data_IF_091723295855
#
_entry.id   IF_091723295855
#
_cell.length_a   1.000
_cell.length_b   1.000
_cell.length_c   1.000
_cell.angle_alpha   90.00
_cell.angle_beta   90.00
_cell.angle_gamma   90.00
#
_symmetry.space_group_name_H-M   'P 1'
#
loop_
_entity.id
_entity.type
_entity.pdbx_description
1 polymer ?
#
# COMPACT_ATOMS: atom_id res chain seq x y z
N UNK A 1 5.53 -20.26 -9.34
CA UNK A 1 5.13 -18.53 -9.87
C UNK A 1 3.33 -19.20 -10.42
N UNK A 2 3.60 -19.95 -11.37
CA UNK A 2 1.95 -20.01 -11.88
C UNK A 2 0.93 -19.76 -10.62
N UNK A 3 0.89 -20.81 -9.43
CA UNK A 3 -0.20 -20.68 -8.27
C UNK A 3 -0.27 -19.16 -7.82
N UNK A 4 0.65 -18.52 -7.49
CA UNK A 4 0.77 -16.72 -6.91
C UNK A 4 -0.15 -16.22 -8.29
N UNK A 5 0.21 -16.37 -9.37
CA UNK A 5 -0.65 -15.39 -10.44
C UNK A 5 -2.07 -16.40 -10.64
N UNK A 6 -2.54 -17.29 -10.31
CA UNK A 6 -3.66 -17.64 -10.02
C UNK A 6 -4.37 -17.41 -8.86
N UNK A 7 -3.77 -17.11 -7.96
CA UNK A 7 -4.22 -16.34 -6.64
C UNK A 7 -4.21 -15.32 -6.44
N UNK A 8 -3.43 -14.57 -7.43
CA UNK A 8 -3.92 -12.75 -8.26
C UNK A 8 -5.29 -12.87 -8.45
N UNK A 9 -5.09 -13.77 -9.65
CA UNK A 9 -6.52 -13.40 -10.40
C UNK A 9 -7.89 -14.02 -9.54
N UNK A 10 -7.70 -14.83 -8.13
CA UNK A 10 -8.61 -15.04 -7.59
C UNK A 10 -9.24 -14.37 -6.91
N UNK A 11 -8.16 -13.07 -6.52
CA UNK A 11 -8.83 -11.96 -5.64
C UNK A 11 -8.87 -10.58 -6.62
N UNK A 12 -8.99 -10.76 -7.75
CA UNK A 12 -8.85 -9.31 -8.64
C UNK A 12 -10.35 -9.05 -8.89
N UNK A 13 -11.27 -9.36 -9.03
CA UNK A 13 -12.71 -9.28 -9.30
C UNK A 13 -13.33 -8.59 -8.44
N UNK A 14 -12.79 -9.13 -6.93
CA UNK A 14 -13.45 -8.46 -6.12
C UNK A 14 -13.30 -7.28 -5.26
N UNK A 15 -11.78 -7.27 -6.08
CA UNK A 15 -11.11 -5.83 -5.61
C UNK A 15 -11.41 -4.73 -6.84
N UNK A 16 -12.04 -5.54 -8.21
CA UNK A 16 -12.43 -4.97 -9.09
C UNK A 16 -13.39 -3.91 -8.60
N UNK A 17 -14.31 -4.52 -8.47
CA UNK A 17 -15.70 -4.35 -7.47
C UNK A 17 -15.63 -3.45 -6.25
N UNK A 18 -14.75 -3.75 -5.56
CA UNK A 18 -14.21 -2.44 -4.18
C UNK A 18 -13.86 -1.35 -5.08
N UNK A 19 -13.16 -1.30 -5.60
CA UNK A 19 -12.94 0.03 -6.39
C UNK A 19 -13.74 0.66 -7.40
N UNK A 20 -14.42 0.10 -8.55
CA UNK A 20 -15.76 0.52 -8.67
C UNK A 20 -16.51 0.91 -7.68
N UNK A 21 -17.36 0.55 -6.88
CA UNK A 21 -18.15 0.96 -5.40
C UNK A 21 -17.32 2.39 -4.77
N UNK A 22 -16.30 2.20 -4.95
CA UNK A 22 -15.40 3.60 -3.74
C UNK A 22 -15.33 4.69 -5.24
N UNK A 23 -15.62 4.21 -6.22
CA UNK A 23 -15.12 5.67 -7.58
C UNK A 23 -16.72 6.44 -7.91
N UNK A 24 -17.65 5.37 -7.85
CA UNK A 24 -18.67 5.50 -8.09
C UNK A 24 -19.85 6.21 -7.23
N UNK A 25 -19.80 5.39 -6.14
CA UNK A 25 -20.95 5.73 -4.82
C UNK A 25 -20.51 7.32 -4.60
N UNK A 26 -21.62 7.99 -4.04
CA UNK A 26 -21.61 8.76 -4.28
C UNK A 26 -21.80 8.99 -2.16
N UNK A 27 -21.41 10.13 -1.69
CA UNK A 27 -21.85 9.90 -0.15
C UNK A 27 -23.16 9.95 0.40
N UNK A 28 -24.23 10.20 -0.31
CA UNK A 28 -25.21 10.37 0.06
C UNK A 28 -26.07 8.73 0.38
N UNK A 29 -25.57 7.57 -0.55
CA UNK A 29 -25.81 6.17 -0.87
C UNK A 29 -24.66 5.31 -0.02
N UNK A 30 -23.82 5.95 0.63
CA UNK A 30 -22.91 4.90 1.14
C UNK A 30 -23.74 4.33 2.16
N UNK A 31 -23.26 3.02 2.01
CA UNK A 31 -23.50 2.00 3.06
C UNK A 31 -22.22 1.30 3.50
N UNK A 32 -21.60 1.21 4.63
CA UNK A 32 -20.91 0.89 5.49
C UNK A 32 -21.02 -0.47 5.60
N UNK A 33 -22.34 -1.10 5.49
CA UNK A 33 -22.25 -2.97 5.36
C UNK A 33 -22.01 -3.31 3.85
N UNK A 34 -22.10 -2.31 3.00
CA UNK A 34 -21.44 -2.83 1.55
C UNK A 34 -20.47 -2.68 1.05
N UNK A 35 -19.95 -1.49 1.85
CA UNK A 35 -18.19 -1.23 1.82
C UNK A 35 -17.54 -2.93 2.34
N UNK A 36 -18.21 -3.21 3.77
CA UNK A 36 -17.65 -3.97 4.69
C UNK A 36 -17.77 -5.61 3.83
N UNK A 37 -18.88 -5.78 2.81
CA UNK A 37 -19.12 -6.75 2.22
C UNK A 37 -18.09 -6.79 0.51
N UNK A 38 -18.12 -6.26 0.55
CA UNK A 38 -17.01 -5.73 -0.35
C UNK A 38 -15.67 -6.28 -0.04
N UNK A 39 -14.94 -5.09 0.95
CA UNK A 39 -13.99 -5.60 1.55
C UNK A 39 -13.86 -7.19 2.04
N UNK A 40 -14.45 -7.98 2.68
CA UNK A 40 -14.58 -9.27 3.11
C UNK A 40 -14.81 -10.26 1.74
N UNK A 41 -15.28 -9.91 0.64
CA UNK A 41 -15.31 -10.51 -0.80
C UNK A 41 -14.09 -10.96 -1.31
N UNK A 42 -13.00 -9.96 -0.91
CA UNK A 42 -11.13 -10.22 -1.59
C UNK A 42 -10.37 -10.50 -0.31
N UNK A 43 -11.19 -10.47 0.83
CA UNK A 43 -9.92 -10.51 2.06
C UNK A 43 -9.33 -12.02 2.55
N UNK A 44 -10.02 -12.37 2.21
CA UNK A 44 -9.56 -13.91 2.50
C UNK A 44 -8.63 -14.06 1.44
N UNK A 45 -8.68 -14.42 0.17
CA UNK A 45 -7.99 -14.63 -1.01
C UNK A 45 -6.55 -13.77 -1.23
N UNK A 46 -6.90 -12.54 -0.98
CA UNK A 46 -5.91 -11.62 -0.88
C UNK A 46 -4.53 -12.32 0.38
N UNK A 47 -5.18 -12.23 1.60
CA UNK A 47 -4.63 -12.71 2.74
C UNK A 47 -3.31 -13.62 2.23
N UNK A 48 -4.22 -15.29 1.70
CA UNK A 48 -3.85 -15.95 1.42
C UNK A 48 -2.43 -15.64 0.24
N UNK A 49 -2.62 -15.11 -0.85
CA UNK A 49 -1.72 -14.73 -1.78
C UNK A 49 -0.43 -14.24 -1.32
N UNK A 50 -0.58 -13.20 -0.07
CA UNK A 50 0.58 -12.27 -0.04
C UNK A 50 1.09 -13.50 1.22
N UNK A 51 0.20 -14.28 1.86
CA UNK A 51 1.32 -15.37 2.72
C UNK A 51 2.03 -16.24 1.97
N UNK A 52 1.45 -16.41 0.73
CA UNK A 52 2.23 -17.80 -0.19
C UNK A 52 3.54 -17.18 -0.80
N UNK A 53 3.07 -15.47 -1.30
CA UNK A 53 4.35 -15.35 -2.29
C UNK A 53 5.24 -14.79 -1.30
N UNK A 54 5.28 -14.95 0.04
CA UNK A 54 6.81 -14.78 0.92
C UNK A 54 7.32 -15.76 0.56
N UNK A 55 6.88 -17.34 0.51
CA UNK A 55 7.53 -18.56 0.15
C UNK A 55 8.04 -18.44 -1.64
N UNK A 56 7.44 -17.67 -2.45
CA UNK A 56 7.90 -17.58 -3.85
C UNK A 56 9.37 -16.66 -3.98
N UNK A 57 9.03 -15.37 -3.33
CA UNK A 57 10.24 -14.64 -3.27
C UNK A 57 11.67 -15.09 -2.59
N UNK A 58 11.25 -16.08 -1.29
CA UNK A 58 12.58 -16.54 -0.93
C UNK A 58 12.79 -17.12 -1.96
N UNK A 59 12.24 -18.06 -2.87
CA UNK A 59 12.68 -19.22 -4.01
C UNK A 59 13.32 -18.11 -4.79
N UNK A 60 13.31 -16.90 -5.14
CA UNK A 60 14.31 -16.07 -6.06
C UNK A 60 15.66 -15.77 -5.83
N UNK A 61 15.91 -16.52 -4.53
CA UNK A 61 17.06 -16.87 -4.98
C UNK A 61 18.11 -17.73 -5.18
N UNK A 62 17.31 -18.70 -5.91
CA UNK A 62 17.82 -19.52 -7.04
C UNK A 62 18.24 -18.58 -7.87
N UNK A 63 17.97 -17.54 -8.10
CA UNK A 63 18.66 -16.76 -9.44
C UNK A 63 19.91 -15.36 -9.31
N UNK A 64 20.45 -14.98 -10.16
CA UNK A 64 21.44 -13.98 -10.09
C UNK A 64 20.68 -12.72 -9.39
N UNK A 65 21.60 -12.65 -8.50
CA UNK A 65 21.26 -11.58 -7.42
C UNK A 65 21.41 -10.08 -8.46
N UNK A 66 22.07 -10.17 -9.45
CA UNK A 66 21.81 -8.74 -10.49
C UNK A 66 20.93 -8.57 -11.22
N UNK A 67 20.39 -9.89 -11.86
CA UNK A 67 19.10 -9.98 -12.63
C UNK A 67 17.74 -9.81 -11.36
N UNK A 68 17.76 -10.33 -10.28
CA UNK A 68 16.55 -9.94 -9.76
C UNK A 68 16.62 -8.28 -9.08
N UNK A 69 18.17 -7.93 -9.12
CA UNK A 69 17.77 -6.35 -8.83
C UNK A 69 17.43 -5.46 -10.17
N UNK A 70 17.88 -5.67 -11.27
CA UNK A 70 17.69 -5.10 -11.99
C UNK A 70 16.07 -5.12 -12.38
N UNK A 71 15.63 -5.96 -12.00
CA UNK A 71 13.99 -6.52 -11.94
C UNK A 71 13.19 -5.51 -10.93
N UNK A 72 14.09 -5.35 -9.60
CA UNK A 72 13.39 -4.62 -8.79
C UNK A 72 13.94 -2.94 -9.57
N UNK A 73 14.93 -3.15 -10.15
CA UNK A 73 14.76 -1.57 -10.20
C UNK A 73 13.96 -0.93 -10.84
N UNK A 74 13.64 -1.94 -12.12
CA UNK A 74 12.52 -2.14 -13.24
C UNK A 74 11.10 -1.73 -12.54
N UNK A 75 11.03 -2.50 -11.42
CA UNK A 75 9.84 -1.91 -10.81
C UNK A 75 9.48 -0.84 -10.32
N UNK A 76 10.64 -0.28 -9.31
CA UNK A 76 11.12 1.24 -9.02
C UNK A 76 10.54 2.23 -10.16
N UNK A 77 11.23 2.07 -11.09
CA UNK A 77 10.80 2.81 -12.06
C UNK A 77 9.59 3.38 -12.62
N UNK A 78 8.89 1.99 -12.65
CA UNK A 78 7.33 2.31 -13.25
C UNK A 78 6.63 2.61 -12.05
N UNK A 79 6.38 2.28 -10.32
CA UNK A 79 5.83 2.88 -9.33
C UNK A 79 6.08 4.68 -9.54
N UNK A 80 7.15 4.83 -10.04
CA UNK A 80 7.72 6.26 -9.57
C UNK A 80 6.82 7.02 -11.09
N UNK A 81 6.46 6.27 -12.49
CA UNK A 81 5.95 6.64 -13.31
C UNK A 81 4.24 6.82 -13.06
N UNK A 82 3.61 6.72 -12.30
CA UNK A 82 2.56 5.91 -12.01
C UNK A 82 2.13 7.82 -11.08
N UNK A 83 0.56 7.84 -10.77
CA UNK A 83 0.19 9.41 -9.90
C UNK A 83 1.22 9.60 -8.66
N UNK A 84 2.08 10.07 -8.77
CA UNK A 84 3.04 10.24 -7.46
C UNK A 84 1.96 11.18 -6.25
N UNK A 85 1.03 11.99 -6.82
CA UNK A 85 -0.02 12.34 -5.73
C UNK A 85 -0.70 11.29 -4.72
N UNK A 86 -0.39 10.06 -5.33
CA UNK A 86 -1.10 9.17 -4.69
C UNK A 86 -0.38 7.66 -4.36
N UNK A 87 0.39 7.36 -5.38
CA UNK A 87 1.71 6.66 -4.68
C UNK A 87 2.84 6.63 -3.90
N UNK A 88 2.93 8.26 -3.80
CA UNK A 88 4.09 8.50 -3.22
C UNK A 88 3.63 9.07 -1.86
N UNK A 89 2.91 9.45 -1.25
CA UNK A 89 2.03 9.60 -0.03
C UNK A 89 1.38 8.01 0.71
N UNK A 90 0.98 7.17 -0.20
CA UNK A 90 0.65 5.92 0.50
C UNK A 90 1.72 5.16 0.54
N UNK A 91 2.83 5.26 -0.66
CA UNK A 91 4.40 4.50 0.20
C UNK A 91 5.09 4.80 1.20
N UNK A 92 5.06 6.06 1.70
CA UNK A 92 6.03 7.11 2.34
C UNK A 92 4.79 6.78 4.05
N UNK A 93 3.57 7.15 3.86
CA UNK A 93 2.96 6.73 5.08
C UNK A 93 2.26 5.48 5.59
N UNK A 94 2.85 4.56 4.73
CA UNK A 94 2.84 2.83 5.07
C UNK A 94 4.28 2.43 5.59
N UNK A 95 5.33 3.34 4.63
CA UNK A 95 6.41 2.71 5.42
C UNK A 95 6.89 3.35 7.18
N UNK A 96 7.25 2.54 7.65
CA UNK A 96 7.98 2.96 9.25
C UNK A 96 9.73 3.01 9.38
N UNK A 97 10.05 3.50 9.55
CA UNK A 97 11.33 3.79 9.43
C UNK A 97 12.23 3.18 10.81
N UNK A 98 11.26 2.86 11.70
CA UNK A 98 11.65 2.53 13.55
C UNK A 98 11.21 0.88 13.06
N UNK A 99 10.63 0.59 12.10
CA UNK A 99 10.61 -1.01 12.17
C UNK A 99 12.09 -2.30 11.84
N UNK A 100 12.07 -2.94 12.90
CA UNK A 100 12.95 -3.75 13.39
C UNK A 100 14.22 -2.87 13.61
N UNK A 101 13.88 -2.06 14.38
CA UNK A 101 15.14 -0.55 14.66
C UNK A 101 15.98 -0.53 13.44
N UNK A 102 15.42 -0.22 12.62
CA UNK A 102 15.54 0.90 11.33
C UNK A 102 16.62 0.63 10.30
N UNK A 103 16.81 -0.87 9.97
CA UNK A 103 17.38 -1.68 9.09
C UNK A 103 17.25 -1.46 8.31
N UNK A 104 15.83 -1.57 7.65
CA UNK A 104 15.61 -1.33 6.41
C UNK A 104 15.35 0.11 6.04
N UNK A 105 15.80 0.73 5.13
CA UNK A 105 15.85 2.11 4.43
C UNK A 105 14.97 2.03 2.81
N UNK A 106 13.89 1.95 3.33
CA UNK A 106 12.37 1.62 2.40
C UNK A 106 11.57 2.40 2.42
N UNK A 107 10.99 3.88 0.80
CA UNK A 107 11.93 3.91 -0.02
C UNK A 107 13.37 4.59 0.67
N UNK A 108 14.54 4.40 -0.40
CA UNK A 108 15.84 4.82 -0.25
C UNK A 108 15.25 6.31 -1.20
N UNK A 109 15.12 7.30 -0.65
CA UNK A 109 15.16 8.16 -1.46
C UNK A 109 15.74 9.58 -0.99
N UNK A 110 16.01 10.54 -1.99
CA UNK A 110 17.50 12.01 -1.44
C UNK A 110 15.96 12.67 -0.09
N UNK A 111 17.31 13.43 0.93
CA UNK A 111 16.33 13.61 1.94
C UNK A 111 15.33 14.80 1.49
N UNK A 112 15.14 15.29 0.20
CA UNK A 112 14.30 16.56 0.24
C UNK A 112 13.11 15.48 -0.32
N UNK A 113 13.14 14.56 -0.81
CA UNK A 113 11.69 13.93 -1.51
C UNK A 113 10.50 13.64 -0.31
N UNK A 114 10.41 13.92 1.08
CA UNK A 114 9.62 13.89 1.83
C UNK A 114 8.66 15.17 1.81
N UNK A 115 9.69 16.05 1.96
CA UNK A 115 9.51 17.78 1.85
C UNK A 115 8.32 17.95 0.67
N UNK A 116 8.67 17.48 -0.64
CA UNK A 116 8.53 17.32 -1.57
C UNK A 116 6.46 16.44 -1.72
N UNK A 117 6.63 15.30 -1.28
CA UNK A 117 5.89 14.49 -0.98
C UNK A 117 4.63 15.29 0.00
N UNK A 118 4.98 15.41 1.29
CA UNK A 118 4.18 16.70 2.30
C UNK A 118 3.83 17.27 2.17
N UNK A 119 4.88 18.70 0.97
CA UNK A 119 3.95 19.85 1.12
C UNK A 119 3.76 19.93 -0.57
N UNK A 120 3.80 19.52 -1.04
CA UNK A 120 3.11 19.33 -2.63
C UNK A 120 1.91 17.64 -3.08
N UNK A 121 2.54 16.32 -3.31
CA UNK A 121 1.84 15.53 -3.46
C UNK A 121 0.32 15.58 -2.43
N UNK A 122 0.80 15.66 -0.93
CA UNK A 122 0.31 14.60 -0.09
C UNK A 122 -1.23 15.71 0.27
N UNK A 123 -1.52 17.21 -0.58
CA UNK A 123 -1.98 18.53 0.13
C UNK A 123 -3.21 18.08 -0.73
N UNK A 124 -3.05 17.44 -2.22
CA UNK A 124 -4.48 17.36 -2.78
C UNK A 124 -5.43 16.02 -2.50
N UNK A 125 -4.77 14.86 -1.60
CA UNK A 125 -5.61 13.88 -0.98
C UNK A 125 -5.53 14.13 0.63
N UNK A 126 -5.11 15.20 0.73
CA UNK A 126 -4.75 15.29 2.91
C UNK A 126 -5.99 14.80 3.69
N UNK A 127 -7.12 14.53 3.22
CA UNK A 127 -8.54 14.05 3.94
C UNK A 127 -8.28 12.59 4.33
N UNK A 128 -7.59 11.77 2.83
CA UNK A 128 -6.86 10.23 2.97
C UNK A 128 -5.96 10.05 3.46
N UNK A 129 -4.72 10.90 3.50
CA UNK A 129 -3.94 10.59 4.43
C UNK A 129 -3.72 10.50 6.01
N UNK A 130 -4.99 10.83 6.44
CA UNK A 130 -5.30 10.71 8.07
C UNK A 130 -4.95 9.24 8.61
N UNK A 131 -5.54 8.54 7.54
CA UNK A 131 -5.83 7.17 8.06
C UNK A 131 -4.20 6.20 7.43
N UNK A 132 -3.00 6.64 7.26
CA UNK A 132 -2.31 6.09 7.19
C UNK A 132 -1.42 5.47 8.61
N UNK A 133 -0.67 4.87 8.54
CA UNK A 133 -0.20 4.46 9.88
C UNK A 133 0.98 4.75 10.43
N UNK A 134 1.68 5.94 9.58
CA UNK A 134 2.85 6.79 9.58
C UNK A 134 2.66 8.34 8.81
N UNK A 135 3.30 9.16 9.41
CA UNK A 135 3.80 10.30 8.68
C UNK A 135 4.30 10.47 7.25
N UNK A 136 4.18 11.13 7.00
CA UNK A 136 5.07 11.29 5.34
C UNK A 136 6.63 11.75 5.87
N UNK A 137 7.15 11.14 6.92
CA UNK A 137 8.36 11.66 7.55
C UNK A 137 8.97 10.06 7.60
N UNK A 138 8.23 8.71 7.44
CA UNK A 138 8.17 7.61 8.12
C UNK A 138 7.96 7.70 9.34
N UNK A 139 7.64 8.67 10.37
CA UNK A 139 7.19 8.03 11.77
C UNK A 139 5.64 7.67 11.82
N UNK A 140 6.08 7.22 13.13
CA UNK A 140 5.04 6.27 13.48
C UNK A 140 3.34 7.08 13.57
N UNK A 141 2.38 7.05 13.78
CA UNK A 141 1.20 7.92 14.24
C UNK A 141 0.45 7.10 14.97
N UNK A 142 -0.56 7.23 15.52
CA UNK A 142 -1.76 7.21 16.33
C UNK A 142 -2.68 7.14 14.93
N UNK A 143 -3.87 6.12 14.73
CA UNK A 143 -4.76 6.05 13.39
C UNK A 143 -5.39 6.70 14.35
N UNK A 144 -6.56 7.96 13.57
CA UNK A 144 -7.53 8.50 13.67
C UNK A 144 -8.27 7.89 14.14
N UNK A 145 -8.67 7.13 14.18
CA UNK A 145 -9.70 5.54 14.56
C UNK A 145 -9.27 4.32 15.43
N UNK A 146 -8.20 4.72 16.19
CA UNK A 146 -7.62 3.65 17.08
C UNK A 146 -8.24 3.83 18.47
N UNK A 147 -8.68 2.58 19.50
CA UNK A 147 -9.23 2.38 20.84
C UNK A 147 -8.66 3.61 21.83
N UNK A 148 -7.39 4.01 21.61
CA UNK A 148 -6.86 5.69 22.17
C UNK A 148 -7.72 6.95 21.92
N UNK A 149 -8.17 7.03 20.57
CA UNK A 149 -8.68 8.35 19.82
C UNK A 149 -10.32 8.03 19.60
N UNK A 150 -10.84 7.32 20.33
CA UNK A 150 -12.43 7.24 20.49
C UNK A 150 -13.30 7.72 21.74
N UNK A 151 -12.52 8.81 22.14
CA UNK A 151 -12.90 9.40 23.61
C UNK A 151 -12.42 11.07 22.96
N UNK A 152 -13.47 11.69 22.45
CA UNK A 152 -13.48 12.44 22.30
C UNK A 152 -14.34 13.19 21.45
#
# INVERSE_FOLDING_TARGET
MQNNVDQHRAFTPGFEAFDAYSRKCNPRDFDPRELRRLIEAFAQPLIQHLNDEIKTLRELRRYDSDQVRQAYKQLEKKLMDTDNNRIAPLVFGTADRSFEGGKHDFPSVPFFVPYIIHHLFGRKYRGAWRFNPSTAWRDPQELAFGEGNRRS
#
